data_IF_128748723792
#
_entry.id   IF_128748723792
#
_cell.length_a   1.000
_cell.length_b   1.000
_cell.length_c   1.000
_cell.angle_alpha   90.00
_cell.angle_beta   90.00
_cell.angle_gamma   90.00
#
_symmetry.space_group_name_H-M   'P 1'
#
loop_
_entity.id
_entity.type
_entity.pdbx_description
1 polymer ?
#
# COMPACT_ATOMS: atom_id res chain seq x y z
N UNK A 1 -16.99 -17.21 -2.08
CA UNK A 1 -16.14 -16.72 -3.06
C UNK A 1 -16.96 -14.85 -2.27
N UNK A 2 -14.81 -14.20 -1.97
CA UNK A 2 -15.42 -12.99 -0.78
C UNK A 2 -15.50 -11.89 -2.67
N UNK A 3 -15.94 -11.00 -2.36
CA UNK A 3 -15.78 -10.08 -3.19
C UNK A 3 -15.22 -8.53 -2.75
N UNK A 4 -13.97 -8.99 -3.54
CA UNK A 4 -13.16 -7.56 -3.25
C UNK A 4 -12.40 -6.36 -4.35
N UNK A 5 -13.12 -5.37 -3.75
CA UNK A 5 -12.78 -3.87 -4.46
C UNK A 5 -11.74 -3.28 -3.71
N UNK A 6 -10.43 -2.64 -4.71
CA UNK A 6 -9.42 -2.03 -4.05
C UNK A 6 -9.76 -0.95 -4.97
N UNK A 7 -9.88 0.19 -4.01
CA UNK A 7 -9.97 1.88 -4.71
C UNK A 7 -7.94 2.31 -4.50
N UNK A 8 -7.73 2.82 -5.42
CA UNK A 8 -6.70 2.72 -5.74
C UNK A 8 -5.37 1.70 -6.58
N UNK A 9 -6.36 0.82 -7.18
CA UNK A 9 -5.55 -0.52 -7.59
C UNK A 9 -4.98 -0.19 -8.79
N UNK A 10 -4.47 0.95 -9.27
CA UNK A 10 -3.61 0.94 -10.31
C UNK A 10 -2.18 1.94 -9.85
N UNK A 11 -2.08 1.70 -7.92
CA UNK A 11 -1.10 2.10 -7.59
C UNK A 11 -0.38 0.71 -7.15
N UNK A 12 1.20 1.29 -6.42
CA UNK A 12 2.00 -0.06 -5.99
C UNK A 12 1.44 -0.76 -5.13
N UNK A 13 1.12 -0.79 -4.50
CA UNK A 13 0.09 -1.82 -3.29
C UNK A 13 -0.65 -2.17 -4.29
N UNK A 14 -2.04 -1.33 -4.45
CA UNK A 14 -3.07 -1.90 -5.16
C UNK A 14 -3.00 -2.87 -6.67
N UNK A 15 -2.14 -2.67 -7.27
CA UNK A 15 -1.34 -3.55 -8.48
C UNK A 15 -1.01 -4.81 -7.92
N UNK A 16 -0.15 -5.45 -7.08
CA UNK A 16 0.26 -6.03 -6.21
C UNK A 16 -0.57 -7.19 -5.22
N UNK A 17 -1.47 -6.08 -4.40
CA UNK A 17 -2.56 -6.98 -4.26
C UNK A 17 -3.43 -7.32 -4.77
N UNK A 18 -3.53 -6.36 -6.23
CA UNK A 18 -4.95 -7.50 -7.12
C UNK A 18 -4.79 -8.71 -7.99
N UNK A 19 -3.19 -8.48 -8.57
CA UNK A 19 -2.12 -9.74 -8.93
C UNK A 19 -2.51 -11.23 -7.66
N UNK A 20 -2.26 -10.61 -6.70
CA UNK A 20 -2.22 -11.88 -5.38
C UNK A 20 -3.61 -12.50 -5.17
N UNK A 21 -4.57 -11.60 -5.28
CA UNK A 21 -5.97 -11.61 -5.34
C UNK A 21 -6.16 -12.94 -6.37
N UNK A 22 -6.12 -12.72 -7.58
CA UNK A 22 -6.22 -13.42 -9.02
C UNK A 22 -5.36 -14.64 -8.39
N UNK A 23 -4.63 -15.14 -7.83
CA UNK A 23 -3.78 -16.58 -8.04
C UNK A 23 -4.76 -17.11 -6.97
N UNK A 24 -5.93 -17.09 -6.36
CA UNK A 24 -7.38 -18.09 -5.53
C UNK A 24 -8.48 -17.07 -6.30
N UNK A 25 -8.80 -17.98 -7.24
CA UNK A 25 -9.71 -17.32 -7.89
C UNK A 25 -11.33 -17.78 -7.64
N UNK A 26 -10.96 -18.81 -6.99
CA UNK A 26 -12.30 -19.96 -6.52
C UNK A 26 -12.29 -18.57 -4.98
N UNK A 27 -11.81 -18.60 -4.09
CA UNK A 27 -12.12 -17.64 -3.28
C UNK A 27 -12.14 -16.47 -2.85
N UNK A 28 -11.46 -15.17 -4.19
CA UNK A 28 -11.55 -13.78 -4.04
C UNK A 28 -12.37 -13.99 -5.86
N UNK A 29 -13.47 -13.00 -5.63
CA UNK A 29 -13.58 -12.22 -7.06
C UNK A 29 -13.54 -10.89 -6.76
N UNK A 30 -12.22 -10.55 -8.08
CA UNK A 30 -11.46 -9.02 -7.97
C UNK A 30 -13.06 -8.08 -8.45
N UNK A 31 -13.45 -7.12 -7.71
CA UNK A 31 -14.37 -6.14 -8.25
C UNK A 31 -13.16 -5.13 -8.95
N UNK A 32 -13.83 -4.89 -10.30
CA UNK A 32 -12.98 -3.57 -11.65
C UNK A 32 -13.19 -2.56 -10.37
N UNK A 33 -12.09 -1.26 -10.05
CA UNK A 33 -12.27 0.55 -10.13
C UNK A 33 -11.33 0.72 -10.54
N UNK A 34 -12.05 2.21 -10.87
CA UNK A 34 -11.01 2.93 -11.85
C UNK A 34 -11.15 4.03 -10.89
N UNK A 35 -10.13 5.04 -10.96
CA UNK A 35 -10.00 6.27 -10.05
C UNK A 35 -10.95 7.12 -10.09
N UNK A 36 -11.38 7.32 -11.79
CA UNK A 36 -12.38 8.47 -11.87
C UNK A 36 -13.94 7.86 -11.48
N UNK A 37 -13.97 6.95 -10.90
CA UNK A 37 -15.23 6.64 -9.60
C UNK A 37 -15.35 7.36 -8.79
N UNK A 38 -14.23 7.70 -8.67
CA UNK A 38 -14.18 9.30 -7.35
C UNK A 38 -15.04 10.18 -8.19
N UNK A 39 -14.78 10.78 -9.21
CA UNK A 39 -15.53 11.94 -10.06
C UNK A 39 -17.18 11.74 -10.56
N UNK A 40 -17.78 10.47 -10.16
CA UNK A 40 -18.92 9.74 -11.06
C UNK A 40 -19.81 8.74 -9.69
N UNK A 41 -20.83 9.95 -8.87
CA UNK A 41 -21.57 9.34 -8.12
C UNK A 41 -22.15 8.03 -8.27
N UNK A 42 -22.76 7.59 -9.60
CA UNK A 42 -23.24 6.24 -9.57
C UNK A 42 -22.07 5.19 -9.97
N UNK A 43 -20.78 5.63 -10.50
CA UNK A 43 -19.79 4.14 -10.29
C UNK A 43 -19.63 4.01 -9.17
N UNK A 44 -19.20 4.79 -8.31
CA UNK A 44 -18.67 4.85 -6.82
C UNK A 44 -20.00 3.97 -6.37
N UNK A 45 -20.92 4.56 -6.16
CA UNK A 45 -22.35 3.81 -5.62
C UNK A 45 -22.58 2.19 -6.33
N UNK A 46 -22.63 1.94 -7.99
CA UNK A 46 -22.35 0.98 -8.06
C UNK A 46 -21.20 -0.07 -7.16
N UNK A 47 -19.73 0.64 -7.23
CA UNK A 47 -19.05 -0.01 -6.48
C UNK A 47 -19.22 -0.68 -5.85
N UNK A 48 -19.61 -0.02 -4.39
CA UNK A 48 -19.52 -0.43 -3.12
C UNK A 48 -20.93 -1.31 -2.61
N UNK A 49 -21.87 -1.76 -3.67
CA UNK A 49 -22.97 -2.51 -3.51
C UNK A 49 -22.31 -3.95 -4.12
N UNK A 50 -21.02 -3.60 -4.89
CA UNK A 50 -21.04 -5.24 -5.54
C UNK A 50 -19.94 -5.60 -4.90
N UNK A 51 -19.28 -4.73 -3.51
CA UNK A 51 -18.03 -5.34 -2.80
C UNK A 51 -18.58 -5.99 -1.07
N UNK A 52 -17.86 -7.46 -1.38
CA UNK A 52 -18.22 -7.59 0.23
C UNK A 52 -17.09 -7.14 1.27
N UNK A 53 -16.02 -6.89 0.84
CA UNK A 53 -14.79 -6.17 1.56
C UNK A 53 -14.31 -4.95 0.33
N UNK A 54 -13.67 -3.75 0.81
CA UNK A 54 -13.28 -2.70 0.23
C UNK A 54 -11.78 -2.52 0.59
N UNK A 55 -10.92 -3.07 0.13
CA UNK A 55 -9.18 -1.93 0.52
C UNK A 55 -9.30 -0.88 0.16
N UNK A 56 -9.25 0.06 0.93
CA UNK A 56 -9.14 1.60 0.16
C UNK A 56 -7.86 2.20 0.58
N UNK A 57 -6.89 2.06 -0.54
CA UNK A 57 -5.54 2.53 -0.63
C UNK A 57 -5.49 3.75 -1.52
N UNK A 58 -6.44 3.93 -2.47
CA UNK A 58 -6.69 5.70 -2.88
C UNK A 58 -6.22 6.64 -1.70
N UNK A 59 -5.05 7.38 -1.93
CA UNK A 59 -4.54 8.81 -1.48
C UNK A 59 -3.21 9.22 -2.25
N UNK A 60 -3.50 10.60 -2.00
CA UNK A 60 -2.27 11.33 -2.40
C UNK A 60 -1.38 11.53 -1.47
N UNK A 61 -0.22 10.91 -1.91
CA UNK A 61 1.32 10.85 -1.10
C UNK A 61 1.86 11.99 -1.11
N UNK A 62 2.06 13.02 -2.29
CA UNK A 62 2.28 14.43 -2.17
C UNK A 62 2.03 15.30 -3.19
N UNK A 63 1.86 16.58 -2.59
CA UNK A 63 1.18 17.85 -3.43
C UNK A 63 2.29 19.00 -2.86
N UNK A 64 2.83 19.92 -4.02
CA UNK A 64 3.30 20.92 -3.36
C UNK A 64 2.30 21.85 -2.47
N UNK A 65 0.96 22.12 -2.32
CA UNK A 65 0.50 22.48 -1.43
C UNK A 65 -0.13 21.21 -0.41
N UNK A 66 0.28 21.38 0.58
CA UNK A 66 -0.19 20.49 1.86
C UNK A 66 -1.59 20.37 2.05
N UNK A 67 -2.48 21.43 1.78
CA UNK A 67 -3.62 21.52 2.24
C UNK A 67 -4.61 20.84 0.45
N UNK A 68 -4.10 21.02 0.19
CA UNK A 68 -4.57 19.98 -1.54
C UNK A 68 -4.39 18.51 -1.00
N UNK A 69 -3.20 18.04 -0.18
CA UNK A 69 -2.87 16.90 -0.29
C UNK A 69 -4.23 16.34 0.89
N UNK A 70 -4.06 16.91 1.91
CA UNK A 70 -5.72 16.80 2.97
C UNK A 70 -6.70 16.83 2.64
N UNK A 71 -7.18 17.88 2.01
CA UNK A 71 -8.29 17.93 1.56
C UNK A 71 -8.89 16.82 0.73
N UNK A 72 -7.83 16.37 -0.41
CA UNK A 72 -8.12 15.58 -1.36
C UNK A 72 -8.03 14.17 -0.33
N UNK A 73 -7.54 13.94 0.15
CA UNK A 73 -7.55 12.44 1.22
C UNK A 73 -8.59 12.31 1.83
N UNK A 74 -8.83 13.51 2.79
CA UNK A 74 -10.47 13.50 3.33
C UNK A 74 -11.24 13.48 2.57
N UNK A 75 -11.66 14.02 0.87
CA UNK A 75 -12.61 13.96 0.37
C UNK A 75 -12.45 12.70 -0.24
N UNK A 76 -11.82 11.72 -0.50
CA UNK A 76 -11.87 10.17 -1.06
C UNK A 76 -12.14 9.54 0.21
N UNK A 77 -11.96 9.82 1.20
CA UNK A 77 -13.22 9.15 2.62
C UNK A 77 -13.99 9.15 2.41
N UNK A 78 -14.45 10.52 2.58
CA UNK A 78 -16.00 11.15 2.82
C UNK A 78 -16.97 10.83 1.20
N UNK A 79 -16.72 10.62 0.29
CA UNK A 79 -16.65 10.52 -1.01
C UNK A 79 -17.70 8.70 -0.64
N UNK A 80 -16.37 8.10 -0.18
CA UNK A 80 -16.56 6.64 0.06
C UNK A 80 -17.34 6.12 0.83
N UNK A 81 -17.65 6.55 2.54
CA UNK A 81 -18.92 6.86 3.08
C UNK A 81 -20.10 7.13 2.49
N UNK A 82 -20.27 8.24 1.85
CA UNK A 82 -21.43 9.07 1.47
C UNK A 82 -22.12 7.47 0.14
N UNK A 83 -21.00 7.34 -0.61
CA UNK A 83 -21.45 6.34 -0.88
C UNK A 83 -22.35 4.80 -0.64
N UNK A 84 -21.70 4.70 0.45
CA UNK A 84 -22.27 3.55 1.20
C UNK A 84 -23.24 3.46 2.08
N UNK A 85 -23.42 4.59 2.81
CA UNK A 85 -24.57 5.39 3.31
C UNK A 85 -25.84 5.26 2.35
N UNK A 86 -25.44 5.56 1.42
CA UNK A 86 -26.68 5.61 0.03
C UNK A 86 -27.68 4.41 -0.15
N UNK A 87 -26.05 3.93 -0.79
CA UNK A 87 -26.83 2.30 -0.99
C UNK A 87 -27.23 1.67 0.78
N UNK A 88 -26.89 1.61 1.66
CA UNK A 88 -27.43 1.16 2.70
C UNK A 88 -26.47 0.06 2.78
N UNK A 89 -25.50 -0.22 2.37
CA UNK A 89 -24.39 -1.79 2.40
C UNK A 89 -23.22 -1.04 3.44
N UNK A 90 -22.78 -2.16 4.03
CA UNK A 90 -21.58 -2.28 5.09
C UNK A 90 -21.00 -3.40 4.41
N UNK A 91 -19.64 -2.90 3.83
CA UNK A 91 -18.57 -3.97 3.49
C UNK A 91 -17.99 -3.59 4.30
N UNK A 92 -17.21 -4.74 4.91
CA UNK A 92 -15.84 -4.38 5.39
C UNK A 92 -14.84 -3.76 4.82
N UNK A 93 -14.56 -2.72 5.14
CA UNK A 93 -13.50 -1.67 5.01
C UNK A 93 -12.12 -1.73 5.59
N UNK A 94 -11.14 -2.18 4.89
CA UNK A 94 -9.47 -2.13 5.15
C UNK A 94 -9.13 -0.72 4.75
N UNK A 95 -8.54 -0.19 5.47
CA UNK A 95 -7.89 1.39 5.21
C UNK A 95 -6.43 1.28 5.60
N UNK A 96 -6.00 1.89 4.56
CA UNK A 96 -4.15 2.03 4.68
C UNK A 96 -3.99 3.42 5.15
N UNK A 97 -4.26 3.24 6.93
CA UNK A 97 -3.22 4.26 7.03
C UNK A 97 -1.69 4.41 6.97
N UNK A 98 -0.84 4.76 7.94
CA UNK A 98 0.59 5.13 8.16
C UNK A 98 1.44 5.38 8.99
N UNK A 99 2.45 4.62 9.73
CA UNK A 99 2.89 5.06 11.03
C UNK A 99 3.59 6.72 11.27
N UNK A 100 2.83 7.54 9.59
CA UNK A 100 2.96 8.64 9.74
C UNK A 100 1.52 9.72 10.72
N UNK A 101 0.67 8.61 10.86
CA UNK A 101 -0.55 9.63 11.25
C UNK A 101 -0.16 10.03 12.71
N UNK A 102 1.42 9.74 13.15
CA UNK A 102 1.47 10.44 14.40
C UNK A 102 2.57 11.51 14.46
N UNK A 103 2.69 11.74 12.83
CA UNK A 103 3.42 13.01 12.66
C UNK A 103 2.71 14.17 12.65
N UNK A 104 3.07 15.27 12.97
CA UNK A 104 2.67 16.55 12.64
C UNK A 104 2.75 17.38 11.23
N UNK A 105 1.94 16.52 10.46
CA UNK A 105 2.34 16.91 8.85
C UNK A 105 0.96 16.43 8.44
N UNK A 106 0.37 17.13 7.22
CA UNK A 106 -0.93 17.09 6.31
C UNK A 106 -1.19 15.87 5.74
N UNK A 107 -0.46 14.75 5.52
CA UNK A 107 0.29 13.67 5.06
C UNK A 107 -0.49 12.56 6.40
N UNK A 108 -0.10 12.99 7.41
CA UNK A 108 -0.31 12.03 8.84
C UNK A 108 -1.21 12.27 9.13
N UNK A 109 -1.94 13.51 9.39
CA UNK A 109 -3.23 14.12 9.90
C UNK A 109 -4.27 13.21 8.63
N UNK A 110 -4.21 13.65 7.70
CA UNK A 110 -5.13 13.07 6.73
C UNK A 110 -5.31 11.29 6.52
N UNK A 111 -4.41 11.00 7.11
CA UNK A 111 -4.26 9.43 7.20
C UNK A 111 -5.17 9.17 8.57
N UNK A 112 -4.58 10.12 9.69
CA UNK A 112 -5.25 9.55 11.05
C UNK A 112 -7.02 10.27 11.03
N UNK A 113 -7.11 11.38 10.38
CA UNK A 113 -8.58 11.44 10.27
C UNK A 113 -9.25 11.01 9.49
N UNK A 114 -8.61 10.12 8.58
CA UNK A 114 -9.23 8.94 7.40
C UNK A 114 -10.12 8.05 8.21
N UNK A 115 -8.98 7.22 8.94
CA UNK A 115 -9.24 6.50 9.58
C UNK A 115 -10.09 6.64 10.32
N UNK A 116 -10.25 7.58 11.42
CA UNK A 116 -11.08 7.89 12.84
C UNK A 116 -12.73 8.31 11.50
N UNK A 117 -12.91 8.78 10.39
CA UNK A 117 -14.04 8.84 9.84
C UNK A 117 -14.59 7.34 9.25
N UNK A 118 -13.89 6.67 9.01
CA UNK A 118 -14.12 5.02 8.90
C UNK A 118 -14.58 4.67 9.86
N UNK A 119 -13.74 4.30 11.00
CA UNK A 119 -14.05 3.61 12.01
C UNK A 119 -15.19 4.30 12.93
N UNK A 120 -15.65 5.84 12.71
CA UNK A 120 -16.91 6.34 13.31
C UNK A 120 -17.88 5.73 12.23
N UNK A 121 -18.03 5.50 11.11
CA UNK A 121 -19.10 5.16 10.24
C UNK A 121 -18.97 3.48 10.45
N UNK A 122 -18.27 2.80 10.85
CA UNK A 122 -18.24 1.67 10.90
C UNK A 122 -19.15 1.27 11.86
N UNK A 123 -18.92 2.33 13.48
CA UNK A 123 -19.69 1.92 14.95
C UNK A 123 -21.22 2.18 14.78
N UNK A 124 -21.33 3.47 13.51
CA UNK A 124 -22.62 3.87 13.74
C UNK A 124 -23.74 3.17 12.63
N UNK A 125 -23.27 2.07 11.80
CA UNK A 125 -23.85 1.01 10.61
C UNK A 125 -23.48 -0.15 11.04
N UNK A 126 -22.82 -0.34 12.40
CA UNK A 126 -22.42 -1.38 12.66
C UNK A 126 -21.74 -2.65 11.44
N UNK A 127 -20.67 -1.90 10.90
CA UNK A 127 -20.36 -2.66 9.63
C UNK A 127 -18.13 -3.33 10.67
N UNK A 128 -17.84 -3.84 9.61
CA UNK A 128 -16.21 -4.15 10.43
C UNK A 128 -15.38 -3.31 9.51
N UNK A 129 -14.54 -2.79 10.11
CA UNK A 129 -13.89 -1.69 9.72
C UNK A 129 -12.10 -2.32 10.29
N UNK A 130 -11.11 -2.23 9.67
CA UNK A 130 -9.71 -2.55 9.67
C UNK A 130 -9.18 -1.31 9.12
N UNK A 131 -8.61 -0.12 10.87
CA UNK A 131 -7.34 0.62 10.35
C UNK A 131 -5.87 0.19 10.37
N UNK A 132 -5.50 -0.15 9.52
CA UNK A 132 -4.25 -0.43 9.17
C UNK A 132 -2.72 0.50 9.29
N UNK A 133 -2.20 0.72 10.39
CA UNK A 133 -1.13 1.66 10.03
C UNK A 133 -0.19 0.83 9.55
N UNK A 134 0.36 1.38 8.55
CA UNK A 134 1.29 0.54 7.80
C UNK A 134 2.76 1.33 7.71
N UNK A 135 3.81 0.08 7.78
CA UNK A 135 4.97 1.19 7.80
C UNK A 135 5.78 1.58 6.74
N UNK A 136 7.07 1.86 5.70
CA UNK A 136 7.11 1.90 4.99
C UNK A 136 7.31 0.59 3.78
N UNK A 137 6.74 0.92 2.72
CA UNK A 137 6.38 -0.24 1.76
C UNK A 137 7.56 -0.19 0.60
N UNK A 138 8.36 -1.63 0.52
CA UNK A 138 8.92 -1.54 -0.65
C UNK A 138 8.82 -2.92 -1.40
N UNK A 139 9.41 -2.72 -2.62
CA UNK A 139 9.26 -4.30 -3.52
C UNK A 139 9.25 -3.59 -4.99
N UNK A 140 9.55 -4.32 -6.15
CA UNK A 140 9.80 -4.47 -7.31
C UNK A 140 8.14 -3.20 -7.75
N UNK A 141 8.87 -2.35 -8.80
CA UNK A 141 7.71 -1.60 -9.69
C UNK A 141 6.97 -0.37 -8.83
N UNK A 142 8.13 -0.48 -7.40
CA UNK A 142 7.13 0.88 -6.60
C UNK A 142 8.00 2.30 -8.12
N UNK A 143 7.18 3.11 -7.48
CA UNK A 143 7.64 4.60 -8.86
C UNK A 143 8.85 5.22 -7.98
N UNK A 144 10.20 5.25 -8.81
CA UNK A 144 11.02 6.23 -8.48
C UNK A 144 11.09 7.50 -8.29
N UNK A 145 11.81 7.59 -7.51
CA UNK A 145 11.70 9.81 -7.27
C UNK A 145 10.11 10.03 -6.82
N UNK A 146 9.06 9.37 -6.14
CA UNK A 146 8.10 9.34 -5.37
C UNK A 146 8.31 9.37 -3.94
N UNK A 147 7.74 8.05 -3.55
CA UNK A 147 7.53 7.96 -2.21
C UNK A 147 8.83 7.32 -1.76
N UNK A 148 9.13 6.08 -2.26
CA UNK A 148 10.06 5.06 -2.11
C UNK A 148 11.81 5.13 -2.48
N UNK A 149 12.14 5.64 -1.08
CA UNK A 149 14.06 5.92 -0.90
C UNK A 149 14.37 4.35 -1.96
N UNK A 150 14.19 3.42 -1.58
CA UNK A 150 14.59 1.94 -2.03
C UNK A 150 14.35 1.99 -3.66
N UNK A 151 13.05 2.60 -4.29
CA UNK A 151 12.89 2.22 -5.39
C UNK A 151 13.50 3.42 -5.98
N UNK A 152 13.73 4.72 -5.43
CA UNK A 152 14.95 5.48 -6.27
C UNK A 152 15.74 5.02 -6.01
N UNK A 153 16.79 4.62 -5.05
CA UNK A 153 17.79 4.18 -5.03
C UNK A 153 18.41 2.87 -5.69
N UNK A 154 17.41 1.84 -6.13
CA UNK A 154 17.80 0.77 -7.39
C UNK A 154 17.27 1.20 -8.71
N UNK A 155 16.21 2.45 -8.91
CA UNK A 155 16.54 3.07 -10.44
C UNK A 155 17.75 3.75 -10.71
N UNK A 156 18.07 4.34 -9.77
CA UNK A 156 19.42 5.13 -10.06
C UNK A 156 20.61 4.43 -9.91
N UNK A 157 20.75 3.61 -9.26
CA UNK A 157 21.93 2.38 -9.73
C UNK A 157 22.28 1.34 -10.25
N UNK A 158 20.38 1.63 -11.36
CA UNK A 158 20.68 0.67 -12.48
C UNK A 158 21.20 1.24 -13.47
N UNK A 159 20.66 2.76 -13.66
CA UNK A 159 20.66 3.80 -14.72
C UNK A 159 21.87 4.81 -14.45
N UNK A 160 23.05 4.27 -13.65
CA UNK A 160 24.32 4.34 -13.90
C UNK A 160 24.45 6.02 -13.18
N UNK A 161 23.75 6.23 -12.21
CA UNK A 161 23.31 7.76 -11.58
C UNK A 161 23.40 7.03 -9.89
N UNK A 162 24.32 8.35 -8.91
CA UNK A 162 24.90 8.06 -7.62
C UNK A 162 23.49 8.22 -6.89
N UNK A 163 22.87 7.42 -6.17
CA UNK A 163 21.74 7.99 -5.17
C UNK A 163 22.49 8.66 -4.27
N UNK A 164 21.73 9.87 -3.63
CA UNK A 164 22.30 10.32 -2.26
C UNK A 164 21.25 10.00 -0.85
N UNK A 165 22.37 10.13 0.25
CA UNK A 165 21.32 9.70 1.29
C UNK A 165 21.09 11.13 2.26
N UNK A 166 19.97 11.84 1.99
CA UNK A 166 19.87 12.64 2.64
C UNK A 166 19.78 12.97 3.97
N UNK A 167 19.11 11.74 5.11
CA UNK A 167 19.10 11.99 5.92
C UNK A 167 19.45 10.31 6.24
N UNK A 168 20.17 9.84 7.21
CA UNK A 168 20.95 8.53 7.30
C UNK A 168 20.02 8.51 9.19
N UNK A 169 18.87 7.73 8.81
CA UNK A 169 17.68 7.27 9.76
C UNK A 169 17.26 6.12 9.67
N UNK A 170 16.67 5.08 10.39
CA UNK A 170 16.61 4.00 10.90
C UNK A 170 14.94 3.62 10.27
N UNK A 171 15.01 2.92 9.49
CA UNK A 171 13.66 2.88 8.99
C UNK A 171 12.87 1.69 9.07
N UNK A 172 11.68 1.32 9.41
CA UNK A 172 11.04 0.19 9.54
C UNK A 172 10.27 0.09 8.62
N UNK A 173 10.44 -1.53 7.55
CA UNK A 173 10.57 -1.70 6.58
C UNK A 173 9.65 -2.96 6.37
N UNK A 174 8.08 -3.00 5.27
CA UNK A 174 7.74 -3.99 4.81
C UNK A 174 7.74 -4.26 3.22
N UNK A 175 7.70 -5.41 3.01
CA UNK A 175 7.74 -5.99 1.89
C UNK A 175 6.52 -6.00 1.02
N UNK A 176 6.01 -5.44 0.07
CA UNK A 176 4.64 -5.54 -0.50
C UNK A 176 4.05 -6.67 -0.98
N UNK A 177 4.99 -7.62 -0.98
CA UNK A 177 4.06 -9.23 -0.76
C UNK A 177 3.70 -9.18 0.76
N UNK A 178 4.58 -8.72 1.43
CA UNK A 178 4.10 -9.36 2.89
C UNK A 178 3.04 -9.05 3.63
N UNK A 179 2.67 -7.47 2.87
CA UNK A 179 2.10 -6.52 3.22
C UNK A 179 0.49 -6.70 2.29
N UNK A 180 0.83 -7.94 1.32
CA UNK A 180 -0.54 -7.96 0.59
C UNK A 180 -0.73 -9.45 1.15
N UNK A 181 -0.22 -10.36 2.05
CA UNK A 181 -0.27 -11.79 2.50
C UNK A 181 -0.62 -11.11 4.36
N UNK A 182 -0.81 -10.01 4.50
CA UNK A 182 -1.63 -9.37 5.89
C UNK A 182 -2.29 -9.00 5.69
N UNK A 183 -3.34 -8.06 4.38
CA UNK A 183 -4.02 -7.81 4.11
C UNK A 183 -5.28 -8.87 3.33
N UNK A 184 -4.82 -9.79 2.96
CA UNK A 184 -5.76 -10.89 2.61
C UNK A 184 -5.65 -11.99 4.11
N UNK A 185 -5.08 -12.23 4.83
CA UNK A 185 -5.20 -12.56 6.07
C UNK A 185 -6.27 -11.81 7.00
N UNK A 186 -6.64 -10.37 7.04
CA UNK A 186 -7.68 -9.52 7.77
C UNK A 186 -8.79 -9.88 6.70
N UNK A 187 -9.03 -9.96 5.43
CA UNK A 187 -9.84 -9.87 5.00
C UNK A 187 -10.72 -11.27 5.27
N UNK A 188 -9.45 -12.45 5.23
CA UNK A 188 -10.29 -13.88 5.72
C UNK A 188 -10.79 -14.12 7.02
N UNK A 189 -10.14 -13.32 8.23
CA UNK A 189 -10.35 -13.46 9.12
C UNK A 189 -11.42 -12.43 9.67
N UNK A 190 -12.28 -11.38 9.16
CA UNK A 190 -13.48 -10.80 9.27
C UNK A 190 -14.34 -11.66 8.45
N UNK A 191 -14.02 -12.01 7.62
CA UNK A 191 -15.26 -12.60 6.79
C UNK A 191 -15.71 -13.97 7.17
N UNK A 192 -14.78 -14.55 8.15
CA UNK A 192 -15.15 -15.91 8.91
C UNK A 192 -15.89 -15.47 10.49
N UNK A 193 -16.10 -14.00 10.72
CA UNK A 193 -17.13 -13.85 11.77
C UNK A 193 -18.09 -13.40 11.94
N UNK A 194 -18.99 -13.85 12.96
CA UNK A 194 -20.66 -13.67 12.84
C UNK A 194 -20.60 -12.24 12.74
N UNK A 195 -19.76 -11.43 13.59
CA UNK A 195 -20.03 -9.86 14.35
C UNK A 195 -19.78 -8.99 13.70
N UNK A 196 -19.62 -7.62 13.29
CA UNK A 196 -18.44 -7.14 13.05
C UNK A 196 -17.72 -6.28 14.03
N UNK A 197 -16.28 -6.57 13.29
CA UNK A 197 -15.19 -6.59 13.92
C UNK A 197 -14.68 -4.37 14.01
N UNK A 198 -14.33 -3.67 14.48
CA UNK A 198 -13.53 -2.79 14.39
C UNK A 198 -12.00 -2.44 15.53
N UNK A 199 -11.32 -2.21 14.16
CA UNK A 199 -9.52 -2.37 15.02
C UNK A 199 -8.83 -1.63 14.32
N UNK A 200 -8.07 -1.20 14.99
CA UNK A 200 -7.10 -0.93 15.06
C UNK A 200 -5.44 -1.09 14.61
N UNK A 201 -5.02 -1.90 13.35
CA UNK A 201 -4.26 -2.89 13.30
C UNK A 201 -2.41 -2.51 12.98
N UNK A 202 -1.64 -2.26 13.68
CA UNK A 202 -0.55 -1.84 13.44
C UNK A 202 0.45 -3.17 12.74
N UNK A 203 0.43 -2.74 11.43
CA UNK A 203 1.24 -3.37 10.96
C UNK A 203 2.81 -3.78 11.46
N UNK A 204 2.84 -5.41 11.20
CA UNK A 204 4.39 -5.45 11.49
C UNK A 204 5.33 -5.26 10.04
N UNK A 205 6.35 -4.99 10.91
CA UNK A 205 7.49 -4.98 9.75
C UNK A 205 8.28 -5.69 9.73
N UNK A 206 9.22 -6.42 8.48
CA UNK A 206 9.79 -7.03 8.29
C UNK A 206 11.23 -7.20 8.85
N UNK A 207 11.49 -5.70 8.58
CA UNK A 207 13.31 -5.76 9.47
C UNK A 207 13.21 -3.75 9.44
N UNK A 208 14.23 -3.25 10.43
CA UNK A 208 14.70 -2.43 10.88
C UNK A 208 15.95 -2.41 10.08
N UNK A 209 16.55 -1.02 9.34
CA UNK A 209 17.81 -0.58 9.34
C UNK A 209 17.88 0.74 8.68
N UNK A 210 19.25 1.35 8.82
CA UNK A 210 19.61 2.46 8.24
C UNK A 210 20.00 2.43 7.06
N UNK A 211 19.08 4.08 6.76
CA UNK A 211 19.52 3.89 4.81
C UNK A 211 20.75 3.93 4.60
N UNK A 212 21.41 4.33 4.60
CA UNK A 212 23.26 3.84 4.29
C UNK A 212 23.63 2.59 4.50
N UNK A 213 22.90 1.30 5.29
CA UNK A 213 23.00 -0.33 5.02
C UNK A 213 22.39 -0.55 4.36
N UNK A 214 20.75 -0.13 3.99
CA UNK A 214 20.25 -0.58 2.60
C UNK A 214 21.00 -0.18 1.39
N UNK A 215 21.54 1.17 1.07
CA UNK A 215 22.29 1.68 0.02
C UNK A 215 23.47 0.55 0.01
N UNK A 216 24.13 0.35 0.47
CA UNK A 216 25.32 -0.29 0.60
C UNK A 216 24.61 -1.95 0.38
N UNK A 217 23.94 -2.40 0.77
CA UNK A 217 23.13 -3.70 0.00
C UNK A 217 22.93 -3.61 -1.69
N UNK A 218 21.85 -2.52 -1.74
CA UNK A 218 21.68 -2.00 -3.11
C UNK A 218 23.09 -1.91 -4.25
N UNK A 219 24.42 -1.25 -3.56
CA UNK A 219 25.36 -1.03 -3.89
C UNK A 219 26.18 -2.96 -4.18
N UNK A 220 26.09 -3.59 -3.57
CA UNK A 220 26.70 -4.31 -3.69
C UNK A 220 25.98 -5.66 -4.75
N UNK A 221 24.27 -5.29 -4.79
CA UNK A 221 23.67 -5.85 -5.78
C UNK A 221 24.25 -5.74 -6.78
N UNK A 222 24.56 -3.85 -7.44
CA UNK A 222 24.45 -3.52 -8.65
C UNK A 222 25.94 -4.39 -8.62
N UNK A 223 27.29 -4.31 -8.17
CA UNK A 223 28.18 -4.90 -8.00
C UNK A 223 28.22 -6.17 -8.87
N UNK A 224 27.56 -7.05 -8.24
CA UNK A 224 28.41 -8.78 -7.86
C UNK A 224 26.91 -9.05 -9.06
N UNK A 225 25.70 -8.66 -9.47
CA UNK A 225 24.78 -9.20 -10.03
C UNK A 225 24.79 -8.27 -11.58
N UNK A 226 24.16 -6.84 -11.31
CA UNK A 226 24.25 -6.28 -12.37
C UNK A 226 25.44 -6.09 -13.55
N UNK A 227 26.51 -5.71 -12.98
CA UNK A 227 27.95 -5.77 -13.59
C UNK A 227 28.65 -6.80 -13.83
N UNK A 228 28.61 -7.85 -13.03
CA UNK A 228 29.45 -9.31 -13.26
C UNK A 228 28.27 -10.60 -13.22
N UNK A 229 27.24 -10.45 -13.32
CA UNK A 229 26.70 -11.26 -13.31
C UNK A 229 26.66 -12.44 -12.30
N UNK A 230 26.73 -12.17 -11.54
CA UNK A 230 27.16 -13.20 -9.98
C UNK A 230 25.80 -12.54 -8.96
N UNK A 231 25.51 -13.90 -8.81
CA UNK A 231 24.31 -13.68 -8.17
C UNK A 231 24.70 -13.93 -6.49
N UNK A 232 24.56 -12.49 -5.69
CA UNK A 232 25.30 -12.35 -4.59
C UNK A 232 24.62 -13.21 -3.59
N UNK A 233 25.37 -13.67 -2.21
CA UNK A 233 24.94 -14.57 -1.11
C UNK A 233 24.09 -13.91 -0.56
N UNK A 234 22.76 -14.33 -0.57
CA UNK A 234 21.29 -13.45 0.43
C UNK A 234 21.55 -14.09 1.63
N UNK A 235 21.85 -13.48 2.88
CA UNK A 235 21.51 -14.19 4.15
C UNK A 235 20.16 -14.39 4.94
N UNK A 236 19.03 -14.01 5.02
CA UNK A 236 17.58 -13.89 4.81
C UNK A 236 16.97 -13.63 3.80
N UNK A 237 15.24 -13.91 4.11
CA UNK A 237 14.44 -13.74 3.66
C UNK A 237 14.24 -12.06 3.31
N UNK A 238 14.52 -11.53 3.96
CA UNK A 238 14.89 -9.88 3.97
C UNK A 238 15.69 -9.19 2.34
N UNK A 239 16.93 -10.05 2.30
CA UNK A 239 17.97 -9.83 1.53
C UNK A 239 17.07 -10.43 -0.05
N UNK A 240 17.10 -11.31 0.27
CA UNK A 240 16.06 -11.64 -0.41
C UNK A 240 14.86 -10.99 -1.69
N UNK A 241 14.30 -9.91 -0.86
CA UNK A 241 13.18 -9.51 -1.25
C UNK A 241 13.51 -7.75 -1.61
N UNK A 242 14.69 -7.98 -0.98
CA UNK A 242 15.42 -6.41 -1.12
C UNK A 242 16.30 -6.65 -2.69
N UNK A 243 16.87 -8.21 -2.79
CA UNK A 243 17.30 -7.97 -4.24
C UNK A 243 16.29 -8.78 -5.68
N UNK A 244 15.37 -9.23 -4.90
CA UNK A 244 14.00 -9.15 -5.54
C UNK A 244 13.61 -7.87 -6.19
N UNK A 245 13.44 -7.07 -5.28
CA UNK A 245 13.07 -5.52 -5.88
C UNK A 245 14.03 -4.84 -6.44
N UNK A 246 15.43 -4.91 -6.32
CA UNK A 246 16.58 -4.91 -7.11
C UNK A 246 16.38 -4.65 -8.56
N UNK A 247 16.23 -6.11 -9.04
CA UNK A 247 16.14 -7.13 -10.07
C UNK A 247 14.71 -6.08 -11.18
N UNK A 248 13.57 -5.92 -10.06
CA UNK A 248 12.85 -5.14 -10.89
C UNK A 248 13.15 -3.65 -11.63
N UNK A 249 13.99 -3.25 -11.53
CA UNK A 249 14.65 -2.08 -12.01
C UNK A 249 15.86 -1.70 -12.74
N UNK A 250 16.11 -3.43 -13.22
CA UNK A 250 17.22 -3.63 -14.50
C UNK A 250 16.15 -3.16 -15.72
N UNK A 251 16.80 -2.52 -16.27
CA UNK A 251 16.09 -2.32 -17.93
C UNK A 251 16.98 -3.30 -18.41
N UNK A 252 16.91 -4.38 -19.21
CA UNK A 252 17.36 -5.35 -20.11
C UNK A 252 17.12 -5.14 -21.69
N UNK A 253 16.37 -4.05 -21.86
CA UNK A 253 16.52 -3.52 -23.03
C UNK A 253 17.66 -2.73 -24.04
N UNK A 254 18.77 -2.48 -23.18
CA UNK A 254 19.69 -1.87 -22.87
C UNK A 254 21.11 -2.68 -23.08
N UNK A 255 20.84 -4.21 -23.06
CA UNK A 255 22.02 -5.39 -23.10
C UNK A 255 21.62 -5.85 -24.60
#
# INVERSE_FOLDING_TARGET
MIRVGITGQPGFVGTHLYNVLGLSPDEFLRIPFEDFYFQSEDKLRSFVRECDVIVHLAAMNRHPDPQVLYDTNIGLVSQLISAMEAEKVTPHVLFSSSTQEERDNEYGRSKREGRNLLEEWAGRNRASFTGMVVPNVYGPFGRPNYNSFIATFCYKLTHGEIPQVLQDSEVCLIYVGNLCKHIIGKIREVSSNALPMVERDVVSYDFEKKVTEILALLENYKSLYFEQGIIPVLKDRDEVNLFNTFCGYIDFSSV
#
